data_IF_078026675561
#
_entry.id   IF_078026675561
#
_cell.length_a   1.000
_cell.length_b   1.000
_cell.length_c   1.000
_cell.angle_alpha   90.00
_cell.angle_beta   90.00
_cell.angle_gamma   90.00
#
_symmetry.space_group_name_H-M   'P 1'
#
loop_
_entity.id
_entity.type
_entity.pdbx_description
1 polymer ?
#
# COMPACT_ATOMS: atom_id res chain seq x y z
N UNK A 1 -69.76 -6.77 13.97
CA UNK A 1 -69.15 -7.82 14.23
C UNK A 1 -67.76 -7.35 15.03
N UNK A 2 -67.97 -7.06 16.54
CA UNK A 2 -66.88 -6.43 17.51
C UNK A 2 -66.02 -7.26 17.64
N UNK A 3 -64.87 -6.36 17.54
CA UNK A 3 -63.10 -7.58 17.95
C UNK A 3 -62.94 -6.79 19.24
N UNK A 4 -63.05 -6.97 20.35
CA UNK A 4 -62.73 -6.43 21.65
C UNK A 4 -61.25 -6.76 21.82
N UNK A 5 -60.42 -5.55 22.23
CA UNK A 5 -59.37 -5.45 22.74
C UNK A 5 -59.06 -6.41 23.90
N UNK A 6 -58.08 -6.57 23.97
CA UNK A 6 -57.41 -7.14 25.39
C UNK A 6 -55.63 -6.92 25.86
N UNK A 7 -55.74 -5.61 26.48
CA UNK A 7 -54.47 -5.36 27.26
C UNK A 7 -54.10 -6.62 28.58
N UNK A 8 -52.92 -6.90 27.93
CA UNK A 8 -52.55 -8.03 28.96
C UNK A 8 -50.75 -6.80 29.34
N UNK A 9 -51.07 -5.74 30.41
CA UNK A 9 -50.33 -5.51 31.25
C UNK A 9 -49.80 -6.29 32.01
N UNK A 10 -48.06 -6.97 31.98
CA UNK A 10 -47.87 -7.42 33.08
C UNK A 10 -46.10 -6.42 33.15
N UNK A 11 -45.90 -5.87 34.65
CA UNK A 11 -44.73 -5.38 34.95
C UNK A 11 -43.58 -7.13 35.14
N UNK A 12 -42.80 -6.50 34.42
CA UNK A 12 -41.42 -7.08 34.72
C UNK A 12 -39.99 -6.03 34.91
N UNK A 13 -39.90 -5.42 36.27
CA UNK A 13 -38.53 -4.77 36.60
C UNK A 13 -37.84 -5.24 36.54
N UNK A 14 -36.80 -4.78 35.28
CA UNK A 14 -35.64 -5.69 34.90
C UNK A 14 -34.62 -3.61 35.28
N UNK A 15 -34.19 -3.45 36.74
CA UNK A 15 -33.19 -2.47 36.67
C UNK A 15 -31.89 -3.31 35.66
N UNK A 16 -31.54 -3.29 34.77
CA UNK A 16 -29.72 -3.35 34.04
C UNK A 16 -29.30 -1.88 34.48
N UNK A 17 -28.41 -2.05 34.85
CA UNK A 17 -27.22 -1.32 35.24
C UNK A 17 -26.91 -0.83 34.16
N UNK A 18 -27.16 0.46 34.02
CA UNK A 18 -26.23 1.56 32.78
C UNK A 18 -24.81 1.56 32.85
N UNK A 19 -23.98 0.28 33.18
CA UNK A 19 -22.44 0.78 33.56
C UNK A 19 -22.02 1.28 32.03
N UNK A 20 -22.25 2.93 31.62
CA UNK A 20 -21.07 3.02 30.63
C UNK A 20 -20.02 2.74 30.80
N UNK A 21 -19.60 2.48 29.39
CA UNK A 21 -18.16 2.07 29.13
C UNK A 21 -18.28 2.95 28.34
N UNK A 22 -17.75 3.85 29.21
CA UNK A 22 -16.51 5.12 28.60
C UNK A 22 -15.48 4.64 28.07
N UNK A 23 -14.86 4.39 26.75
CA UNK A 23 -13.69 3.69 26.14
C UNK A 23 -14.37 3.17 24.98
N UNK A 24 -13.32 3.28 24.05
CA UNK A 24 -12.00 3.57 23.96
C UNK A 24 -11.38 4.90 23.08
N UNK A 25 -10.89 5.19 23.90
CA UNK A 25 -9.69 6.49 23.18
C UNK A 25 -8.59 6.13 24.22
N UNK A 26 -8.00 5.14 23.69
CA UNK A 26 -6.75 4.54 24.29
C UNK A 26 -6.01 3.08 23.17
N UNK A 27 -6.03 4.25 21.96
CA UNK A 27 -5.16 3.10 21.17
C UNK A 27 -3.99 3.75 20.78
N UNK A 28 -3.22 4.33 21.98
CA UNK A 28 -1.70 5.04 21.81
C UNK A 28 -1.38 4.97 22.97
N UNK A 29 -1.45 4.81 24.26
CA UNK A 29 -1.26 5.00 25.28
C UNK A 29 -1.03 2.63 25.99
N UNK A 30 -1.29 2.00 25.21
CA UNK A 30 -1.39 0.83 26.36
C UNK A 30 -0.06 0.35 25.27
N UNK A 31 0.37 0.57 23.52
CA UNK A 31 1.12 -0.10 23.32
C UNK A 31 2.09 -0.92 24.17
N UNK A 32 3.47 0.07 24.98
CA UNK A 32 4.26 -0.68 25.58
C UNK A 32 3.63 -1.50 26.81
N UNK A 33 2.68 -1.30 27.62
CA UNK A 33 1.75 -2.16 28.24
C UNK A 33 1.73 -3.81 27.73
N UNK A 34 0.90 -3.63 26.32
CA UNK A 34 0.88 -5.04 25.70
C UNK A 34 2.15 -5.64 25.42
N UNK A 35 3.19 -4.35 24.82
CA UNK A 35 4.51 -5.20 24.89
C UNK A 35 5.24 -5.32 25.34
N UNK A 36 5.78 -5.46 26.95
CA UNK A 36 5.96 -5.56 27.99
C UNK A 36 5.31 -7.24 28.47
N UNK A 37 3.95 -7.06 28.38
CA UNK A 37 2.94 -8.37 28.82
C UNK A 37 3.22 -9.40 27.71
N UNK A 38 3.94 -8.77 26.29
CA UNK A 38 4.13 -9.96 25.20
C UNK A 38 5.15 -10.69 25.44
N UNK A 39 6.65 -9.63 25.72
CA UNK A 39 7.56 -10.13 25.74
C UNK A 39 7.92 -11.20 27.33
N UNK A 40 7.26 -10.65 28.56
CA UNK A 40 7.13 -11.63 29.95
C UNK A 40 6.32 -13.15 29.67
N UNK A 41 5.88 -13.22 28.68
CA UNK A 41 5.31 -14.73 28.22
C UNK A 41 6.18 -15.01 27.44
N UNK A 42 7.22 -14.66 27.04
CA UNK A 42 8.56 -15.48 26.51
C UNK A 42 9.51 -16.09 27.19
N UNK A 43 9.18 -17.37 28.19
CA UNK A 43 10.22 -17.71 28.88
C UNK A 43 11.90 -17.61 28.64
N UNK A 44 12.44 -17.45 27.22
CA UNK A 44 13.89 -17.39 26.75
C UNK A 44 14.02 -16.26 27.03
N UNK A 45 13.24 -15.25 27.24
CA UNK A 45 13.86 -13.56 27.61
C UNK A 45 13.59 -12.73 28.44
N UNK A 46 14.43 -11.98 29.02
CA UNK A 46 14.28 -11.36 30.31
C UNK A 46 14.20 -9.88 30.09
N UNK A 47 13.35 -8.71 30.27
CA UNK A 47 13.04 -7.26 30.40
C UNK A 47 14.44 -6.42 31.33
N UNK A 48 15.62 -6.35 30.72
CA UNK A 48 16.70 -5.77 31.78
C UNK A 48 15.85 -3.98 31.89
N UNK A 49 15.94 -3.54 31.05
CA UNK A 49 15.38 -2.02 30.79
C UNK A 49 14.37 -1.98 30.23
N UNK A 50 13.64 -1.06 30.08
CA UNK A 50 12.48 -0.35 29.17
C UNK A 50 12.70 1.18 29.06
N UNK A 51 12.74 1.51 27.89
CA UNK A 51 13.15 2.86 27.04
C UNK A 51 11.48 3.80 27.24
N UNK A 52 10.93 4.76 27.67
CA UNK A 52 9.21 5.16 27.02
C UNK A 52 9.84 6.05 26.33
N UNK A 53 11.04 6.73 26.27
CA UNK A 53 11.24 8.08 25.15
C UNK A 53 11.41 7.31 23.49
N UNK A 54 12.49 6.03 23.89
CA UNK A 54 12.64 5.46 22.51
C UNK A 54 11.42 4.56 21.58
N UNK A 55 10.41 4.38 22.91
CA UNK A 55 9.41 3.45 22.83
C UNK A 55 10.34 1.51 22.36
N UNK A 56 11.30 1.34 23.49
CA UNK A 56 11.91 0.27 23.59
C UNK A 56 12.25 -0.76 24.33
N UNK A 57 12.80 -1.85 24.07
CA UNK A 57 12.73 -2.63 25.68
C UNK A 57 14.40 -3.15 25.52
N UNK A 58 15.29 -3.39 26.38
CA UNK A 58 16.29 -3.70 26.45
C UNK A 58 16.52 -5.88 27.06
N UNK A 59 16.13 -6.41 26.27
CA UNK A 59 15.90 -7.81 26.60
C UNK A 59 17.24 -8.51 26.52
N UNK A 60 17.39 -9.43 27.37
CA UNK A 60 18.20 -10.50 27.51
C UNK A 60 17.53 -11.81 26.86
N UNK A 61 18.36 -12.32 26.11
CA UNK A 61 18.18 -14.00 26.44
C UNK A 61 18.91 -14.97 27.19
N UNK A 62 18.12 -15.89 27.82
CA UNK A 62 18.54 -16.18 28.99
C UNK A 62 19.68 -17.37 28.57
N UNK A 63 19.60 -18.16 27.34
CA UNK A 63 19.97 -18.94 27.27
C UNK A 63 21.62 -18.61 26.57
N UNK A 64 21.55 -17.24 26.00
CA UNK A 64 23.20 -17.00 25.78
C UNK A 64 23.79 -16.20 26.30
N UNK A 65 22.92 -15.28 27.32
CA UNK A 65 23.34 -14.01 28.19
C UNK A 65 23.29 -12.39 27.14
N UNK A 66 22.58 -12.70 26.26
CA UNK A 66 22.90 -11.70 24.83
C UNK A 66 22.09 -10.76 25.19
N UNK A 67 22.59 -9.54 25.23
CA UNK A 67 21.78 -8.13 25.38
C UNK A 67 21.28 -7.50 24.38
N UNK A 68 19.98 -7.41 23.98
CA UNK A 68 19.40 -6.82 22.52
C UNK A 68 18.46 -6.07 22.96
N UNK A 69 18.34 -4.85 22.23
CA UNK A 69 17.07 -3.50 21.75
C UNK A 69 16.10 -3.77 21.36
N UNK A 70 14.63 -4.36 21.31
CA UNK A 70 14.13 -4.53 20.82
C UNK A 70 12.76 -3.54 20.82
N UNK A 71 12.25 -2.61 19.83
CA UNK A 71 11.55 -1.46 20.02
C UNK A 71 10.06 -2.27 20.16
N UNK A 72 9.14 -1.28 20.78
CA UNK A 72 7.61 -2.35 20.51
C UNK A 72 7.02 -2.54 19.26
N UNK A 73 7.37 -1.64 17.92
CA UNK A 73 6.64 -1.64 16.94
C UNK A 73 7.09 -2.63 16.38
N UNK A 74 8.40 -3.46 16.74
CA UNK A 74 9.05 -4.99 16.44
C UNK A 74 8.04 -6.39 16.70
N UNK A 75 7.49 -5.89 17.77
CA UNK A 75 7.34 -7.12 18.24
C UNK A 75 5.48 -7.46 18.07
N UNK A 76 5.42 -7.66 16.65
CA UNK A 76 4.36 -8.20 15.66
C UNK A 76 3.61 -9.47 16.74
N UNK A 77 2.73 -9.79 16.82
CA UNK A 77 2.00 -10.81 17.22
C UNK A 77 1.76 -12.24 16.09
N UNK A 78 3.25 -12.76 16.79
CA UNK A 78 3.48 -14.47 17.03
C UNK A 78 4.03 -14.90 15.56
N UNK A 79 5.10 -15.61 15.66
CA UNK A 79 5.81 -16.35 14.96
C UNK A 79 6.38 -17.73 15.84
N UNK A 80 6.02 -18.46 15.23
CA UNK A 80 6.41 -19.68 15.90
C UNK A 80 7.72 -19.87 14.65
N UNK A 81 8.95 -19.74 15.67
CA UNK A 81 10.37 -20.43 15.25
C UNK A 81 10.73 -19.53 13.86
N UNK A 82 10.70 -18.01 13.63
CA UNK A 82 11.38 -17.47 12.78
C UNK A 82 12.77 -16.66 13.62
N UNK A 83 13.98 -17.30 13.20
CA UNK A 83 15.31 -16.56 13.55
C UNK A 83 15.34 -15.62 13.46
N UNK A 84 15.04 -14.60 14.72
CA UNK A 84 15.50 -12.99 14.53
C UNK A 84 16.78 -12.86 13.53
N UNK A 85 16.89 -12.20 12.24
CA UNK A 85 17.95 -11.70 11.69
C UNK A 85 18.48 -10.87 12.38
N UNK A 86 19.88 -10.39 12.75
CA UNK A 86 20.38 -9.93 13.72
C UNK A 86 20.37 -8.14 12.73
N UNK A 87 19.49 -7.12 13.48
CA UNK A 87 19.35 -5.54 12.98
C UNK A 87 20.50 -5.22 13.31
N UNK A 88 21.51 -5.07 12.41
CA UNK A 88 22.80 -4.57 11.84
C UNK A 88 22.52 -3.17 12.77
N UNK A 89 23.43 -2.73 13.66
CA UNK A 89 23.53 -1.53 14.57
C UNK A 89 24.02 -0.54 13.65
N UNK A 90 23.19 0.20 13.44
CA UNK A 90 24.40 1.74 13.23
C UNK A 90 25.47 2.24 14.32
N UNK A 91 26.37 2.16 13.69
CA UNK A 91 27.72 2.47 14.28
C UNK A 91 27.34 3.94 14.83
N UNK A 92 27.62 3.83 16.40
CA UNK A 92 27.43 5.27 16.85
C UNK A 92 28.27 6.32 15.88
N UNK A 93 28.21 7.21 15.31
CA UNK A 93 28.58 8.80 14.70
C UNK A 93 29.00 9.79 16.10
N UNK A 94 30.22 10.35 16.05
CA UNK A 94 31.17 10.17 16.86
C UNK A 94 30.33 12.07 16.93
N UNK A 95 30.15 12.25 18.82
CA UNK A 95 30.03 13.54 19.26
C UNK A 95 30.69 14.52 18.43
N UNK A 96 29.97 15.76 17.44
CA UNK A 96 30.51 17.04 16.95
C UNK A 96 30.60 17.91 18.70
N UNK A 97 32.14 18.75 19.24
CA UNK A 97 32.44 19.58 19.73
C UNK A 97 31.84 20.77 19.79
N UNK A 98 30.63 21.43 20.29
CA UNK A 98 30.53 23.05 20.33
C UNK A 98 31.52 24.04 19.87
N UNK A 99 31.04 24.83 19.06
CA UNK A 99 31.71 26.39 19.00
C UNK A 99 30.63 27.02 18.51
N UNK A 100 30.57 28.37 19.52
CA UNK A 100 29.55 29.58 19.40
C UNK A 100 30.13 30.88 18.54
N UNK A 101 29.21 31.41 17.88
CA UNK A 101 29.22 32.67 17.22
C UNK A 101 28.39 32.92 15.88
N UNK A 102 27.91 33.77 15.24
CA UNK A 102 27.67 35.16 16.05
C UNK A 102 26.26 35.78 15.17
N UNK A 103 25.72 36.66 15.96
CA UNK A 103 24.24 37.30 15.91
C UNK A 103 24.95 38.19 14.93
N UNK A 104 23.41 38.48 13.85
CA UNK A 104 23.64 39.71 13.15
C UNK A 104 22.09 39.88 12.73
N UNK A 105 22.21 40.91 13.18
CA UNK A 105 20.11 41.72 12.80
C UNK A 105 20.30 42.15 11.55
N UNK A 106 19.14 42.70 10.93
CA UNK A 106 18.47 42.50 10.04
C UNK A 106 18.42 44.25 9.51
N UNK A 107 18.61 44.34 7.70
CA UNK A 107 17.25 45.48 7.20
C UNK A 107 17.88 45.32 5.95
N UNK A 108 17.09 47.00 5.10
CA UNK A 108 15.58 46.27 4.24
C UNK A 108 15.53 47.09 2.99
N UNK A 109 14.39 46.54 2.63
CA UNK A 109 13.31 47.00 1.36
C UNK A 109 14.32 48.08 -0.50
N UNK A 110 12.80 48.06 -0.94
CA UNK A 110 12.49 48.55 -2.09
C UNK A 110 12.87 47.81 -3.67
N UNK A 111 12.58 48.09 -4.73
CA UNK A 111 11.25 48.28 -5.25
C UNK A 111 10.71 47.87 -6.60
N UNK A 112 9.72 48.29 -6.97
CA UNK A 112 9.35 47.92 -8.76
C UNK A 112 10.35 48.28 -9.60
N UNK A 113 10.23 47.55 -10.75
CA UNK A 113 10.02 47.97 -12.05
C UNK A 113 9.55 47.08 -13.22
N UNK A 114 8.16 47.32 -13.62
CA UNK A 114 7.57 47.16 -14.43
C UNK A 114 7.68 47.88 -15.85
N UNK A 115 7.89 48.61 -17.04
CA UNK A 115 6.92 47.62 -17.82
C UNK A 115 7.17 46.91 -19.35
N UNK A 116 6.37 46.86 -19.96
CA UNK A 116 5.85 46.63 -21.63
C UNK A 116 6.93 46.20 -22.17
N UNK A 117 6.82 45.64 -23.38
CA UNK A 117 5.40 45.34 -24.57
C UNK A 117 5.89 44.38 -25.78
N UNK A 118 5.21 44.24 -26.34
CA UNK A 118 5.00 43.96 -28.03
C UNK A 118 6.10 43.32 -28.67
N UNK A 119 5.55 42.22 -29.66
CA UNK A 119 5.99 41.74 -31.09
C UNK A 119 5.69 39.93 -31.37
N UNK A 120 4.34 40.24 -31.88
CA UNK A 120 4.63 40.31 -33.06
C UNK A 120 5.06 39.90 -34.49
N UNK A 121 5.44 38.57 -34.80
CA UNK A 121 5.38 38.39 -36.29
C UNK A 121 5.96 37.00 -36.64
N UNK A 122 5.01 36.70 -37.44
CA UNK A 122 5.35 35.87 -39.09
C UNK A 122 5.44 34.12 -38.82
N UNK A 123 4.79 33.55 -39.35
CA UNK A 123 5.18 32.02 -39.90
C UNK A 123 5.89 32.52 -41.17
N UNK A 124 6.73 31.25 -41.37
CA UNK A 124 6.42 30.37 -42.68
C UNK A 124 6.39 28.90 -42.08
N UNK A 125 5.67 28.15 -43.13
CA UNK A 125 5.69 26.90 -43.45
C UNK A 125 7.01 26.57 -44.63
N UNK A 126 7.63 25.57 -44.46
CA UNK A 126 7.72 25.53 -45.81
C UNK A 126 7.22 23.73 -45.91
N UNK A 127 7.06 22.93 -46.82
CA UNK A 127 6.73 21.33 -47.30
C UNK A 127 7.78 20.66 -47.30
N UNK A 128 6.95 19.71 -47.14
CA UNK A 128 7.53 18.04 -47.79
C UNK A 128 9.49 18.09 -47.91
N UNK A 129 10.01 16.90 -47.50
CA UNK A 129 10.76 15.73 -48.41
C UNK A 129 10.42 14.01 -47.94
N UNK A 130 10.01 13.30 -49.05
CA UNK A 130 10.07 12.11 -48.76
C UNK A 130 11.41 11.77 -49.60
N UNK A 131 11.66 9.88 -48.68
CA UNK A 131 12.58 9.37 -49.20
C UNK A 131 12.23 7.90 -48.76
N UNK A 132 12.09 7.33 -49.71
CA UNK A 132 12.09 5.54 -49.81
C UNK A 132 13.39 5.22 -48.84
N UNK A 133 13.64 4.35 -47.94
CA UNK A 133 13.81 2.74 -48.15
C UNK A 133 14.01 1.97 -47.27
N UNK A 134 13.50 0.51 -47.75
CA UNK A 134 13.89 -0.61 -46.60
C UNK A 134 14.70 -1.34 -45.69
N UNK A 135 14.14 -1.04 -44.43
CA UNK A 135 15.48 -2.10 -43.79
C UNK A 135 15.25 -2.22 -41.96
N UNK A 136 14.85 -3.55 -41.93
CA UNK A 136 13.79 -3.17 -40.29
C UNK A 136 15.01 -2.79 -39.75
N UNK A 137 14.61 -1.52 -38.50
CA UNK A 137 14.67 -1.50 -37.39
C UNK A 137 14.09 -0.22 -36.75
N UNK A 138 12.96 -0.33 -35.41
CA UNK A 138 12.71 0.73 -35.35
C UNK A 138 13.67 1.12 -34.13
N UNK A 139 13.89 2.36 -34.25
CA UNK A 139 14.14 3.41 -33.53
C UNK A 139 13.55 4.19 -31.98
N UNK A 140 13.56 4.15 -30.97
CA UNK A 140 12.26 4.84 -30.48
C UNK A 140 12.76 5.73 -30.18
N UNK A 141 14.12 6.10 -29.88
CA UNK A 141 14.28 8.01 -29.83
C UNK A 141 15.77 8.04 -29.64
N UNK A 142 16.17 9.39 -30.53
CA UNK A 142 17.61 9.41 -30.27
C UNK A 142 17.66 10.72 -29.84
N UNK A 143 18.86 10.77 -28.69
CA UNK A 143 19.41 12.32 -28.24
C UNK A 143 20.73 12.00 -28.67
N UNK A 144 21.74 13.14 -28.27
CA UNK A 144 22.86 13.30 -28.03
C UNK A 144 23.53 12.58 -27.34
N UNK A 145 24.01 11.63 -27.47
CA UNK A 145 25.06 10.56 -26.77
C UNK A 145 24.44 9.39 -26.83
N UNK A 146 23.25 9.16 -27.00
CA UNK A 146 22.46 7.87 -26.90
C UNK A 146 21.21 7.68 -28.38
N UNK A 147 21.48 6.48 -28.37
CA UNK A 147 20.02 5.91 -29.43
C UNK A 147 19.98 4.68 -28.51
N UNK A 148 18.18 4.26 -27.96
CA UNK A 148 17.63 3.47 -27.83
C UNK A 148 17.12 2.19 -29.08
N UNK A 149 17.35 1.14 -29.01
CA UNK A 149 16.73 0.32 -30.31
C UNK A 149 15.88 -0.65 -29.76
N UNK A 150 14.84 -0.55 -29.91
CA UNK A 150 13.72 -1.67 -29.62
C UNK A 150 14.39 -3.22 -30.02
N UNK A 151 14.80 -4.00 -29.73
CA UNK A 151 14.98 -5.60 -29.62
C UNK A 151 13.81 -6.24 -30.11
N UNK A 152 14.11 -6.61 -31.53
CA UNK A 152 12.79 -7.13 -32.47
C UNK A 152 12.94 -8.71 -31.84
N UNK A 153 11.97 -8.83 -31.84
CA UNK A 153 11.45 -10.37 -31.52
C UNK A 153 11.89 -11.51 -32.35
N UNK A 154 13.06 -12.48 -32.53
CA UNK A 154 13.71 -13.07 -33.95
C UNK A 154 13.33 -14.47 -33.27
N UNK A 155 12.77 -15.26 -34.49
CA UNK A 155 12.42 -16.75 -34.27
C UNK A 155 13.59 -17.75 -33.56
N UNK A 156 13.24 -18.96 -32.87
CA UNK A 156 13.76 -19.39 -31.89
C UNK A 156 14.49 -20.27 -32.60
N UNK A 157 15.52 -20.49 -32.50
CA UNK A 157 17.00 -21.35 -32.91
C UNK A 157 18.00 -22.04 -31.41
N UNK A 158 18.18 -23.04 -31.56
CA UNK A 158 18.82 -23.90 -30.61
C UNK A 158 19.85 -23.48 -29.67
N UNK A 159 19.82 -23.53 -28.12
CA UNK A 159 20.98 -23.29 -27.30
C UNK A 159 22.15 -23.67 -27.61
N UNK A 160 22.60 -23.11 -27.56
CA UNK A 160 24.47 -23.05 -26.83
C UNK A 160 25.46 -21.42 -26.63
N UNK A 161 25.68 -21.31 -25.49
CA UNK A 161 26.34 -21.95 -24.38
C UNK A 161 26.19 -20.83 -23.30
N UNK A 162 26.35 -21.35 -21.99
CA UNK A 162 26.55 -20.49 -20.48
C UNK A 162 28.17 -19.57 -20.63
N UNK A 163 27.68 -18.33 -19.96
CA UNK A 163 29.53 -17.78 -19.57
C UNK A 163 29.36 -16.50 -20.51
N UNK A 164 28.30 -15.61 -21.29
CA UNK A 164 29.03 -14.69 -21.96
C UNK A 164 28.90 -13.77 -21.00
N UNK A 165 30.07 -12.79 -21.06
CA UNK A 165 30.58 -11.76 -20.11
C UNK A 165 30.08 -10.09 -21.05
N UNK A 166 29.13 -9.66 -20.24
CA UNK A 166 27.82 -8.79 -21.01
C UNK A 166 28.50 -7.19 -20.94
N UNK A 167 29.83 -7.12 -19.97
CA UNK A 167 30.44 -5.69 -20.32
C UNK A 167 31.84 -5.82 -18.97
N UNK A 168 33.20 -5.27 -19.34
CA UNK A 168 34.34 -5.67 -18.54
C UNK A 168 35.03 -4.10 -18.72
N UNK A 169 35.30 -3.74 -17.32
CA UNK A 169 35.84 -2.28 -17.99
C UNK A 169 37.04 -2.19 -16.54
N UNK A 170 38.11 -1.51 -16.52
CA UNK A 170 39.46 -1.78 -15.74
C UNK A 170 38.61 -1.89 -14.50
N UNK A 171 38.97 -3.00 -13.48
CA UNK A 171 38.76 -2.84 -12.50
C UNK A 171 37.15 -3.51 -12.03
N UNK A 172 36.27 -4.22 -12.97
CA UNK A 172 35.38 -5.27 -13.21
C UNK A 172 34.82 -5.88 -14.06
N UNK A 173 34.05 -7.15 -14.09
CA UNK A 173 33.82 -7.70 -15.16
C UNK A 173 32.35 -7.83 -14.69
N UNK A 174 31.27 -7.85 -15.90
CA UNK A 174 29.70 -8.19 -15.71
C UNK A 174 29.21 -9.34 -16.16
N UNK A 175 28.96 -10.85 -15.51
CA UNK A 175 28.73 -12.03 -16.00
C UNK A 175 27.10 -11.74 -16.35
N UNK A 176 26.41 -12.50 -17.57
CA UNK A 176 25.64 -12.55 -17.35
C UNK A 176 24.79 -13.45 -16.88
N UNK A 177 24.09 -13.27 -15.43
CA UNK A 177 23.55 -14.47 -14.95
C UNK A 177 22.76 -15.43 -16.11
N UNK A 178 22.58 -16.99 -15.94
CA UNK A 178 21.71 -17.39 -16.49
C UNK A 178 20.53 -17.33 -16.59
N UNK A 179 19.85 -17.07 -18.24
CA UNK A 179 18.29 -16.78 -18.14
C UNK A 179 17.59 -17.96 -17.30
N UNK A 180 16.73 -17.59 -16.04
CA UNK A 180 15.72 -18.50 -15.80
C UNK A 180 14.92 -19.14 -16.69
N UNK A 181 14.93 -20.52 -17.11
CA UNK A 181 14.44 -20.86 -17.94
C UNK A 181 13.13 -20.02 -18.40
N UNK A 182 12.31 -20.05 -19.52
CA UNK A 182 10.99 -19.31 -19.53
C UNK A 182 10.31 -20.47 -19.07
N UNK A 183 9.79 -19.84 -17.90
CA UNK A 183 8.58 -20.28 -17.18
C UNK A 183 7.58 -20.22 -18.40
N UNK A 184 7.17 -21.11 -18.82
CA UNK A 184 5.67 -20.83 -19.77
C UNK A 184 5.05 -19.95 -18.93
N UNK A 185 4.47 -18.50 -19.56
CA UNK A 185 3.27 -18.16 -19.11
C UNK A 185 2.18 -18.90 -18.99
N UNK A 186 2.33 -20.02 -17.45
CA UNK A 186 1.05 -20.19 -16.99
C UNK A 186 0.18 -18.78 -16.73
N UNK A 187 -0.63 -18.39 -17.05
CA UNK A 187 -1.81 -17.56 -16.73
C UNK A 187 -1.71 -18.19 -15.51
N UNK A 188 -1.13 -17.11 -14.58
CA UNK A 188 -1.63 -17.15 -13.22
C UNK A 188 -3.35 -17.12 -12.91
N UNK A 189 -3.86 -17.85 -13.12
CA UNK A 189 -5.08 -17.58 -13.11
C UNK A 189 -4.78 -17.24 -11.09
N UNK A 190 -5.97 -15.88 -10.62
CA UNK A 190 -4.85 -15.40 -9.69
C UNK A 190 -6.12 -16.33 -8.28
N UNK A 191 -5.05 -17.61 -7.77
CA UNK A 191 -5.72 -17.95 -6.98
C UNK A 191 -5.92 -17.28 -5.55
N UNK A 192 -7.09 -16.12 -5.75
CA UNK A 192 -7.52 -15.46 -4.77
C UNK A 192 -8.17 -16.19 -3.59
N UNK A 193 -7.27 -16.25 -2.86
CA UNK A 193 -7.36 -16.78 -1.57
C UNK A 193 -8.70 -18.65 -1.80
N UNK A 194 -7.46 -19.12 -0.32
CA UNK A 194 -7.74 -20.59 0.07
C UNK A 194 -8.97 -20.39 1.03
N UNK A 195 -9.05 -19.30 1.19
CA UNK A 195 -10.29 -18.84 2.41
C UNK A 195 -12.14 -19.64 1.86
N UNK A 196 -12.24 -20.17 2.78
CA UNK A 196 -13.81 -20.41 2.95
C UNK A 196 -14.91 -19.35 2.64
N UNK A 197 -15.94 -19.55 1.74
CA UNK A 197 -17.07 -18.41 0.90
C UNK A 197 -17.69 -18.35 2.25
N UNK A 198 -17.84 -17.12 2.70
CA UNK A 198 -18.68 -16.18 3.86
C UNK A 198 -19.58 -15.40 2.78
N UNK A 199 -21.47 -15.45 2.95
CA UNK A 199 -21.95 -14.43 2.14
C UNK A 199 -22.56 -14.01 2.93
N UNK A 200 -22.68 -12.83 2.79
CA UNK A 200 -23.25 -11.26 3.75
C UNK A 200 -23.97 -11.00 2.73
N UNK A 201 -25.59 -10.72 3.49
CA UNK A 201 -26.01 -9.79 3.13
C UNK A 201 -26.24 -7.89 3.50
N UNK A 202 -25.25 -7.81 4.51
CA UNK A 202 -25.21 -6.22 4.76
C UNK A 202 -23.85 -5.96 4.47
N UNK A 203 -23.41 -4.88 3.90
CA UNK A 203 -22.43 -4.03 3.19
C UNK A 203 -21.42 -4.22 4.30
N UNK A 204 -20.16 -3.96 4.06
CA UNK A 204 -19.02 -3.55 5.38
C UNK A 204 -18.88 -2.21 5.04
N UNK A 205 -19.30 -1.46 6.59
CA UNK A 205 -19.43 -0.26 6.51
C UNK A 205 -18.14 0.29 7.36
N UNK A 206 -17.13 1.22 6.86
CA UNK A 206 -16.37 2.05 7.59
C UNK A 206 -16.59 3.47 7.00
N UNK A 207 -16.68 4.21 8.45
CA UNK A 207 -16.77 5.73 8.82
C UNK A 207 -16.00 6.42 9.66
N UNK A 208 -15.72 7.66 9.18
CA UNK A 208 -15.00 8.55 10.71
C UNK A 208 -13.39 8.04 9.98
N UNK A 209 -12.35 8.67 11.15
CA UNK A 209 -10.92 8.53 10.85
C UNK A 209 -10.75 6.71 11.43
N UNK A 210 -11.49 5.83 11.17
CA UNK A 210 -11.31 3.98 11.15
C UNK A 210 -10.53 3.57 10.51
N UNK A 211 -9.82 2.89 10.94
CA UNK A 211 -9.00 2.49 10.19
C UNK A 211 -9.61 0.81 9.95
N UNK A 212 -9.78 0.03 8.93
CA UNK A 212 -10.65 -1.31 8.29
C UNK A 212 -9.55 -2.02 7.40
N UNK A 213 -8.88 -3.35 7.96
CA UNK A 213 -8.40 -4.54 7.76
C UNK A 213 -9.53 -5.54 7.24
N UNK A 214 -9.04 -6.38 5.51
CA UNK A 214 -9.67 -7.06 4.85
C UNK A 214 -8.44 -8.13 4.52
N UNK A 215 -8.29 -8.73 5.39
CA UNK A 215 -7.45 -9.30 5.03
C UNK A 215 -7.81 -11.55 4.85
N UNK A 216 -7.20 -11.79 3.65
CA UNK A 216 -7.75 -13.06 3.45
C UNK A 216 -8.43 -13.49 3.42
N UNK A 217 -9.99 -13.21 2.78
CA UNK A 217 -11.24 -13.17 2.95
C UNK A 217 -11.95 -13.29 1.61
N UNK A 218 -12.87 -14.81 1.32
CA UNK A 218 -13.46 -14.46 0.13
C UNK A 218 -14.76 -14.53 1.01
N UNK A 219 -15.38 -13.20 0.16
CA UNK A 219 -16.79 -12.73 0.47
C UNK A 219 -17.78 -12.46 -0.42
N UNK A 220 -18.64 -13.07 -0.43
CA UNK A 220 -20.21 -12.88 -1.63
C UNK A 220 -21.23 -11.84 -0.99
N UNK A 221 -21.61 -10.88 -1.96
CA UNK A 221 -22.25 -10.00 -0.97
C UNK A 221 -23.89 -9.70 -1.92
N UNK A 222 -25.22 -9.76 -1.16
CA UNK A 222 -26.66 -9.44 -1.98
C UNK A 222 -26.87 -7.94 -2.07
N UNK A 223 -25.61 -7.06 -2.95
CA UNK A 223 -25.82 -5.83 -2.13
C UNK A 223 -24.50 -5.04 -2.99
N UNK A 224 -23.99 -3.88 -2.53
CA UNK A 224 -22.84 -3.38 -2.29
C UNK A 224 -22.31 -4.20 -1.11
N UNK A 225 -20.81 -4.19 -1.71
CA UNK A 225 -19.77 -4.99 -0.61
C UNK A 225 -19.32 -3.83 0.81
N UNK A 226 -18.62 -3.21 -0.20
CA UNK A 226 -17.79 -2.43 1.04
C UNK A 226 -18.20 -1.11 0.75
N UNK A 227 -18.50 -0.28 1.84
CA UNK A 227 -18.59 1.43 1.94
C UNK A 227 -17.70 1.99 3.05
N UNK A 228 -16.74 2.61 2.54
CA UNK A 228 -15.73 3.93 2.92
C UNK A 228 -16.51 4.93 3.30
N UNK A 229 -16.34 5.77 4.15
CA UNK A 229 -17.10 7.25 4.11
C UNK A 229 -16.11 8.00 5.07
N UNK A 230 -16.20 9.47 5.15
CA UNK A 230 -15.87 10.63 6.16
C UNK A 230 -14.61 9.90 6.85
N UNK A 231 -13.33 9.97 5.49
CA UNK A 231 -12.25 9.62 6.32
C UNK A 231 -11.79 8.39 6.49
N UNK A 232 -12.68 7.23 6.36
CA UNK A 232 -12.45 6.08 6.35
C UNK A 232 -10.94 5.66 5.29
N UNK A 233 -9.67 4.87 6.02
CA UNK A 233 -8.63 4.28 5.61
C UNK A 233 -8.92 2.26 5.49
N UNK A 234 -9.47 1.72 4.54
CA UNK A 234 -9.40 0.14 4.20
C UNK A 234 -8.71 -0.01 3.76
N UNK A 235 -8.17 -1.27 4.25
CA UNK A 235 -6.95 -2.01 3.66
C UNK A 235 -7.47 -3.47 3.26
N UNK A 236 -7.20 -3.58 1.43
CA UNK A 236 -8.19 -4.99 1.18
C UNK A 236 -6.76 -5.72 0.48
N UNK A 237 -6.38 -6.90 1.34
CA UNK A 237 -5.44 -7.79 0.75
C UNK A 237 -5.75 -9.16 0.93
N UNK A 238 -5.16 -9.76 -0.58
CA UNK A 238 -5.41 -10.98 -0.74
C UNK A 238 -6.69 -11.55 -0.46
N UNK A 239 -7.99 -10.96 -0.95
CA UNK A 239 -9.26 -11.17 -0.89
C UNK A 239 -9.80 -11.12 -1.79
N UNK A 240 -11.20 -11.97 -1.92
CA UNK A 240 -12.08 -11.77 -3.01
C UNK A 240 -12.99 -11.44 -2.89
N UNK A 241 -13.63 -10.54 -3.16
CA UNK A 241 -14.91 -10.29 -3.22
C UNK A 241 -15.63 -9.76 -4.13
N UNK A 242 -16.85 -10.22 -4.36
CA UNK A 242 -17.97 -10.75 -5.41
C UNK A 242 -19.03 -9.81 -5.11
N UNK A 243 -19.71 -9.15 -5.76
CA UNK A 243 -21.25 -8.44 -5.29
C UNK A 243 -22.13 -8.52 -6.59
N UNK A 244 -23.15 -8.02 -5.72
CA UNK A 244 -24.32 -8.20 -7.16
C UNK A 244 -24.54 -6.44 -7.10
N UNK A 245 -24.03 -5.48 -6.20
CA UNK A 245 -24.16 -4.35 -6.48
C UNK A 245 -22.72 -3.49 -7.03
N UNK A 246 -21.76 -2.75 -6.09
CA UNK A 246 -20.85 -2.18 -6.32
C UNK A 246 -19.81 -3.06 -5.50
N UNK A 247 -18.62 -3.51 -5.65
CA UNK A 247 -17.44 -3.97 -4.88
C UNK A 247 -16.96 -3.00 -4.02
N UNK A 248 -16.46 -2.02 -4.58
CA UNK A 248 -16.12 -1.42 -3.55
C UNK A 248 -16.95 0.17 -3.65
N UNK A 249 -17.62 0.59 -2.79
CA UNK A 249 -17.89 2.69 -2.91
C UNK A 249 -16.96 3.19 -2.02
N UNK A 250 -16.45 4.09 -2.26
CA UNK A 250 -15.83 5.26 -1.21
C UNK A 250 -16.31 6.51 -1.30
N UNK A 251 -16.31 6.94 -0.33
CA UNK A 251 -16.46 8.75 -0.37
C UNK A 251 -15.30 9.24 0.80
N UNK A 252 -14.70 10.50 0.26
CA UNK A 252 -13.86 10.86 0.70
C UNK A 252 -12.88 10.47 1.78
N UNK A 253 -12.47 9.32 1.35
CA UNK A 253 -12.04 8.20 2.20
C UNK A 253 -10.37 7.64 1.34
N UNK A 254 -9.63 6.63 2.41
CA UNK A 254 -8.68 6.25 1.45
C UNK A 254 -9.05 4.81 1.29
N UNK A 255 -8.51 3.75 0.26
CA UNK A 255 -8.43 2.57 -0.01
C UNK A 255 -7.42 1.72 -0.57
N UNK A 256 -6.87 1.15 0.28
CA UNK A 256 -5.59 0.54 -0.47
C UNK A 256 -5.89 -1.15 -0.76
N UNK A 257 -5.84 -1.83 -1.57
CA UNK A 257 -6.36 -2.20 -2.37
C UNK A 257 -4.99 -3.60 -3.21
N UNK A 258 -4.67 -4.20 -2.63
CA UNK A 258 -3.57 -5.62 -2.64
C UNK A 258 -3.62 -6.84 -3.06
N UNK A 259 -2.93 -7.47 -4.19
CA UNK A 259 -3.11 -8.71 -4.58
C UNK A 259 -4.68 -9.40 -4.27
N UNK A 260 -5.94 -8.32 -4.92
CA UNK A 260 -6.96 -8.93 -4.49
C UNK A 260 -8.10 -9.03 -5.58
N UNK A 261 -8.72 -9.60 -5.80
CA UNK A 261 -10.43 -9.77 -6.77
C UNK A 261 -11.12 -9.09 -6.62
N UNK A 262 -11.84 -7.73 -6.78
CA UNK A 262 -13.04 -7.05 -6.77
C UNK A 262 -13.78 -7.70 -7.84
N UNK A 263 -14.80 -7.94 -7.80
CA UNK A 263 -15.74 -7.78 -8.71
C UNK A 263 -16.98 -7.37 -8.33
N UNK A 264 -17.78 -6.73 -9.31
CA UNK A 264 -19.32 -6.14 -8.53
C UNK A 264 -19.98 -5.92 -9.93
N UNK A 265 -21.14 -6.71 -10.23
CA UNK A 265 -22.55 -5.96 -11.32
C UNK A 265 -22.72 -4.72 -11.37
N UNK A 266 -22.76 -3.96 -10.54
CA UNK A 266 -23.10 -2.70 -10.72
C UNK A 266 -21.73 -1.63 -10.82
N UNK A 267 -20.63 -2.43 -11.13
CA UNK A 267 -18.90 -1.87 -10.80
C UNK A 267 -18.35 -2.28 -9.42
N UNK A 268 -17.07 -2.98 -10.61
CA UNK A 268 -15.86 -3.13 -9.11
C UNK A 268 -15.09 -2.01 -8.28
N UNK A 269 -15.39 -0.84 -8.37
CA UNK A 269 -14.90 0.33 -7.82
C UNK A 269 -16.03 1.52 -7.94
N UNK A 270 -16.41 2.39 -7.12
CA UNK A 270 -17.21 3.56 -7.06
C UNK A 270 -16.67 4.83 -6.18
N UNK A 271 -15.55 5.67 -6.45
CA UNK A 271 -15.33 6.73 -6.02
C UNK A 271 -15.43 8.03 -6.35
N UNK A 272 -16.03 8.88 -4.96
CA UNK A 272 -16.35 10.57 -5.24
C UNK A 272 -15.55 11.09 -4.10
N UNK A 273 -15.93 12.57 -4.21
CA UNK A 273 -15.89 13.44 -2.99
C UNK A 273 -14.63 13.57 -2.55
N UNK A 274 -13.67 13.39 -3.27
CA UNK A 274 -11.99 13.12 -3.08
C UNK A 274 -11.14 12.35 -2.41
N UNK A 275 -12.23 10.44 -2.50
CA UNK A 275 -11.94 9.19 -2.76
C UNK A 275 -10.09 9.05 -2.89
N UNK A 276 -9.67 8.37 -2.40
CA UNK A 276 -8.15 7.85 -2.98
C UNK A 276 -8.27 6.21 -2.94
N UNK A 277 -7.79 5.48 -4.01
CA UNK A 277 -7.96 4.28 -4.06
C UNK A 277 -6.12 4.11 -4.38
N UNK A 278 -5.13 3.22 -4.13
CA UNK A 278 -4.38 2.86 -4.17
C UNK A 278 -4.74 1.01 -4.76
N UNK A 279 -4.57 0.67 -5.77
CA UNK A 279 -4.36 -0.85 -6.36
C UNK A 279 -2.93 -1.15 -6.46
N UNK A 280 -2.51 -2.53 -6.49
CA UNK A 280 -1.38 -3.10 -6.67
C UNK A 280 -1.78 -4.26 -7.19
N UNK A 281 -1.29 -5.09 -7.97
CA UNK A 281 -1.01 -6.70 -8.45
C UNK A 281 -3.03 -7.34 -7.98
N UNK A 282 -3.49 -6.25 -8.32
CA UNK A 282 -5.33 -6.70 -8.16
C UNK A 282 -6.16 -7.12 -9.49
N UNK A 283 -6.75 -7.32 -9.72
CA UNK A 283 -7.90 -7.55 -10.69
C UNK A 283 -9.49 -7.15 -10.31
N UNK A 284 -9.75 -6.11 -11.32
CA UNK A 284 -11.22 -5.75 -11.28
C UNK A 284 -11.69 -5.84 -12.40
N UNK A 285 -12.96 -6.33 -11.80
CA UNK A 285 -14.16 -6.86 -12.88
C UNK A 285 -15.45 -6.43 -12.61
N UNK A 286 -15.69 -5.14 -13.91
CA UNK A 286 -16.75 -4.81 -13.52
C UNK A 286 -16.46 -3.05 -14.03
N UNK A 287 -17.43 -2.19 -14.29
CA UNK A 287 -16.68 -0.68 -14.07
C UNK A 287 -16.49 -0.25 -13.29
N UNK A 288 -15.21 0.53 -13.56
CA UNK A 288 -15.00 1.42 -12.59
C UNK A 288 -15.36 2.91 -12.24
N UNK A 289 -15.84 3.35 -11.73
CA UNK A 289 -16.17 4.65 -11.66
C UNK A 289 -15.52 5.68 -10.83
N UNK A 290 -15.18 6.98 -11.46
CA UNK A 290 -14.15 8.12 -10.44
C UNK A 290 -15.27 9.11 -11.09
N UNK A 291 -15.94 9.94 -9.65
CA UNK A 291 -15.94 11.16 -9.52
C UNK A 291 -15.30 12.47 -9.33
N UNK A 292 -15.90 13.35 -9.35
CA UNK A 292 -15.74 14.65 -9.01
C UNK A 292 -13.73 14.78 -8.93
N UNK A 293 -13.37 14.59 -7.70
CA UNK A 293 -11.71 14.65 -7.01
C UNK A 293 -11.58 13.52 -6.76
N UNK A 294 -11.98 12.40 -7.05
CA UNK A 294 -11.32 11.14 -6.53
C UNK A 294 -10.11 10.64 -7.12
N UNK A 295 -8.90 10.02 -6.71
CA UNK A 295 -7.94 9.29 -7.36
C UNK A 295 -7.57 8.02 -7.25
N UNK A 296 -7.54 7.35 -8.35
CA UNK A 296 -6.97 5.86 -8.41
C UNK A 296 -5.36 5.92 -8.20
N UNK A 297 -4.71 5.52 -8.04
CA UNK A 297 -3.62 5.11 -7.41
C UNK A 297 -3.00 3.96 -8.26
N UNK A 298 -2.75 3.47 -9.53
CA UNK A 298 -2.86 2.15 -10.35
C UNK A 298 -0.50 2.12 -9.72
N UNK A 299 -0.36 1.40 -8.98
CA UNK A 299 0.93 1.42 -8.21
C UNK A 299 1.42 0.14 -9.16
N UNK A 300 0.77 -0.63 -9.66
CA UNK A 300 1.56 -1.28 -11.11
C UNK A 300 0.82 -3.22 -10.77
N UNK A 301 0.74 -3.92 -12.12
CA UNK A 301 0.09 -5.40 -12.12
C UNK A 301 -1.25 -5.47 -12.03
N UNK A 302 -2.29 -4.74 -11.71
CA UNK A 302 -3.23 -4.49 -12.10
C UNK A 302 -3.94 -4.93 -13.67
N UNK A 303 -5.30 -5.95 -13.16
CA UNK A 303 -5.84 -5.83 -14.36
C UNK A 303 -7.38 -5.02 -14.45
N UNK A 304 -7.82 -4.58 -15.35
CA UNK A 304 -8.79 -3.58 -15.27
C UNK A 304 -9.92 -4.05 -16.27
N UNK A 305 -10.92 -4.73 -16.22
CA UNK A 305 -11.77 -5.33 -17.40
C UNK A 305 -13.46 -5.03 -16.96
#
# INVERSE_FOLDING_TARGET
>A
MTITLRSSALNLAACVVLTAAGGCTHEGQDSMGWARAALERNAQVEVVATDPQSHSFTVRVKDSGEVRVVRADQLVAGLPGGTLAPATQPAAAAEPAATPMAAAAPAPAEAETEPAQYGEAARPSPAAEVHPDAGGGKVLKSGPGYSIQAAGAAPAAPRAAENQVIQSGPGYSIRGGAASPPVAARTRDATVTSAALERRHEPIVCQGDRMLHIDNRNLQFDGDAVSAQDGCEIHITNSHITATGVGVQARAANVHIDNSLIEGDGGSLDLSDGAQAYAASSHFRGLSRRMDTASVHDLGGNIWN
#
